data_IF_082818619314
#
_entry.id   IF_082818619314
#
_cell.length_a   1.000
_cell.length_b   1.000
_cell.length_c   1.000
_cell.angle_alpha   90.00
_cell.angle_beta   90.00
_cell.angle_gamma   90.00
#
_symmetry.space_group_name_H-M   'P 1'
#
loop_
_entity.id
_entity.type
_entity.pdbx_description
1 polymer ?
#
# COMPACT_ATOMS: atom_id res chain seq x y z
N UNK A 1 -72.12 -9.10 14.14
CA UNK A 1 -72.91 -8.02 14.41
C UNK A 1 -73.57 -7.90 15.91
N UNK A 2 -73.20 -6.57 16.14
CA UNK A 2 -73.61 -6.30 17.92
C UNK A 2 -74.64 -5.08 18.34
N UNK A 3 -76.03 -5.08 18.37
CA UNK A 3 -76.80 -4.62 19.13
C UNK A 3 -78.31 -4.81 18.25
N UNK A 4 -79.26 -4.17 18.42
CA UNK A 4 -80.53 -5.04 18.39
C UNK A 4 -81.30 -2.88 18.60
N UNK A 5 -82.55 -3.07 17.62
CA UNK A 5 -83.32 -2.00 17.22
C UNK A 5 -82.92 -0.91 15.84
N UNK A 6 -82.74 0.05 15.68
CA UNK A 6 -82.50 1.18 14.94
C UNK A 6 -80.94 1.36 14.23
N UNK A 7 -80.14 0.77 15.24
CA UNK A 7 -78.62 0.90 15.09
C UNK A 7 -78.06 -0.12 15.57
N UNK A 8 -77.37 -0.38 14.42
CA UNK A 8 -76.66 -1.62 14.60
C UNK A 8 -75.09 -1.65 14.17
N UNK A 9 -74.23 -2.27 15.21
CA UNK A 9 -72.79 -1.87 14.55
C UNK A 9 -71.99 -3.18 13.77
N UNK A 10 -71.37 -3.26 12.99
CA UNK A 10 -70.76 -4.05 12.35
C UNK A 10 -68.90 -4.41 12.63
N UNK A 11 -68.65 -5.17 13.04
CA UNK A 11 -67.01 -5.44 13.45
C UNK A 11 -66.64 -5.75 12.37
N UNK A 12 -65.67 -5.33 11.72
CA UNK A 12 -64.85 -5.77 10.62
C UNK A 12 -63.51 -6.30 11.19
N UNK A 13 -63.01 -6.71 12.26
CA UNK A 13 -61.66 -6.87 12.88
C UNK A 13 -61.54 -8.68 12.70
N UNK A 14 -61.99 -9.54 12.16
CA UNK A 14 -62.09 -10.79 11.61
C UNK A 14 -62.53 -11.14 10.11
N UNK A 15 -62.91 -10.13 9.39
CA UNK A 15 -63.33 -10.18 8.31
C UNK A 15 -62.23 -10.01 7.51
N UNK A 16 -62.15 -10.85 6.44
CA UNK A 16 -61.49 -11.09 5.15
C UNK A 16 -61.63 -9.80 4.79
N UNK A 17 -60.62 -9.31 3.55
CA UNK A 17 -60.88 -8.27 2.56
C UNK A 17 -61.58 -9.31 1.26
N UNK A 18 -63.18 -8.03 0.96
CA UNK A 18 -64.15 -8.15 0.45
C UNK A 18 -65.19 -7.74 0.55
N UNK A 19 -66.35 -7.69 -0.37
CA UNK A 19 -67.87 -7.09 -0.32
C UNK A 19 -68.82 -7.75 0.54
N UNK A 20 -69.41 -7.42 1.66
CA UNK A 20 -69.87 -7.96 2.63
C UNK A 20 -71.14 -7.02 2.58
N UNK A 21 -72.09 -7.92 2.10
CA UNK A 21 -73.76 -7.38 2.07
C UNK A 21 -74.32 -7.46 3.20
N UNK A 22 -74.99 -6.77 4.20
CA UNK A 22 -75.37 -6.47 5.54
C UNK A 22 -77.18 -6.21 4.64
N UNK A 23 -77.75 -6.84 5.15
CA UNK A 23 -79.16 -6.97 5.03
C UNK A 23 -79.80 -7.08 6.19
N UNK A 24 -80.92 -5.89 6.18
CA UNK A 24 -81.75 -5.12 7.10
C UNK A 24 -83.16 -5.76 6.79
N UNK A 25 -83.98 -6.23 7.82
CA UNK A 25 -85.43 -6.29 7.65
C UNK A 25 -86.22 -5.71 8.55
N UNK A 26 -86.87 -5.26 8.50
CA UNK A 26 -87.83 -4.73 9.26
C UNK A 26 -89.28 -4.92 9.59
N UNK A 27 -89.88 -5.97 10.37
CA UNK A 27 -91.40 -6.61 10.35
C UNK A 27 -92.39 -5.53 11.06
N UNK A 28 -93.67 -5.47 11.19
CA UNK A 28 -94.52 -4.27 12.07
C UNK A 28 -95.39 -5.26 12.87
N UNK A 29 -94.90 -6.81 12.94
CA UNK A 29 -96.05 -7.24 13.38
C UNK A 29 -97.33 -7.91 13.18
N UNK A 30 -97.59 -7.24 11.78
CA UNK A 30 -99.01 -7.26 10.96
C UNK A 30 -98.98 -7.51 9.75
N UNK A 31 -97.65 -8.35 9.42
CA UNK A 31 -97.16 -8.86 8.02
C UNK A 31 -97.16 -7.97 7.27
N UNK A 32 -96.66 -6.75 7.41
CA UNK A 32 -95.93 -5.80 6.90
C UNK A 32 -94.17 -6.09 6.49
N UNK A 33 -93.41 -6.31 5.60
CA UNK A 33 -91.81 -6.19 5.59
C UNK A 33 -91.42 -5.31 4.83
N UNK A 34 -90.24 -4.49 5.43
CA UNK A 34 -89.23 -3.94 4.93
C UNK A 34 -87.91 -4.61 4.72
N UNK A 35 -87.45 -4.04 3.61
CA UNK A 35 -85.83 -5.32 3.59
C UNK A 35 -84.69 -3.48 2.68
N UNK A 36 -83.72 -3.71 3.23
CA UNK A 36 -82.56 -3.03 2.66
C UNK A 36 -81.58 -4.07 2.62
N UNK A 37 -80.42 -3.62 1.77
CA UNK A 37 -79.03 -3.99 1.84
C UNK A 37 -78.08 -2.83 1.55
N UNK A 38 -77.13 -3.29 2.06
CA UNK A 38 -75.79 -2.03 2.16
C UNK A 38 -74.23 -3.13 1.79
N UNK A 39 -74.15 -2.48 0.88
CA UNK A 39 -72.53 -3.53 0.98
C UNK A 39 -71.58 -2.17 1.24
N UNK A 40 -70.85 -3.09 2.52
CA UNK A 40 -69.47 -3.38 2.95
C UNK A 40 -68.30 -3.37 2.11
N UNK A 41 -67.24 -2.68 1.78
CA UNK A 41 -66.18 -3.06 1.06
C UNK A 41 -65.20 -2.85 2.31
N UNK A 42 -64.42 -3.88 2.50
CA UNK A 42 -63.01 -4.48 3.44
C UNK A 42 -62.27 -4.48 2.61
N UNK A 43 -60.93 -3.49 3.17
CA UNK A 43 -59.89 -3.93 2.20
C UNK A 43 -58.85 -4.09 2.90
N UNK A 44 -57.83 -4.62 1.97
CA UNK A 44 -56.15 -4.60 2.85
C UNK A 44 -55.50 -3.23 3.53
N UNK A 45 -55.26 -3.47 4.71
CA UNK A 45 -54.59 -1.94 5.15
C UNK A 45 -53.60 -2.18 4.43
N UNK A 46 -52.36 -1.17 3.77
CA UNK A 46 -51.51 -0.86 3.22
C UNK A 46 -50.49 -1.26 4.51
N UNK A 47 -49.39 -2.00 4.13
CA UNK A 47 -48.32 -2.13 4.57
C UNK A 47 -47.48 -1.14 4.27
N UNK A 48 -47.14 -0.33 5.76
CA UNK A 48 -46.11 0.67 5.68
C UNK A 48 -44.72 0.53 6.21
N UNK A 49 -43.77 0.34 4.97
CA UNK A 49 -42.46 0.14 5.77
C UNK A 49 -41.97 0.82 6.65
N UNK A 50 -41.27 -0.03 7.59
CA UNK A 50 -40.56 0.67 8.57
C UNK A 50 -39.11 2.06 7.61
N UNK A 51 -38.35 2.45 8.51
CA UNK A 51 -37.24 3.69 7.73
C UNK A 51 -35.76 3.09 8.68
N UNK A 52 -34.88 3.17 8.08
CA UNK A 52 -33.67 2.63 8.34
C UNK A 52 -32.76 3.73 8.13
N UNK A 53 -31.63 3.90 8.63
CA UNK A 53 -30.16 4.28 8.76
C UNK A 53 -29.36 3.14 9.38
N UNK A 54 -28.12 3.18 8.51
CA UNK A 54 -26.96 2.24 9.09
C UNK A 54 -25.65 2.77 8.82
N UNK A 55 -24.80 2.86 10.39
CA UNK A 55 -24.15 3.18 10.43
C UNK A 55 -22.48 2.82 10.87
N UNK A 56 -21.53 2.74 10.56
CA UNK A 56 -20.27 2.53 11.93
C UNK A 56 -19.49 3.60 12.60
N UNK A 57 -19.46 3.12 13.87
CA UNK A 57 -19.05 4.31 14.83
C UNK A 57 -17.58 4.69 14.61
N UNK A 58 -16.67 3.60 14.10
CA UNK A 58 -15.68 3.95 13.27
C UNK A 58 -15.07 3.33 12.39
N UNK A 59 -14.64 3.81 11.51
CA UNK A 59 -13.78 3.78 9.73
C UNK A 59 -13.17 5.28 9.10
N UNK A 60 -11.55 4.40 8.89
CA UNK A 60 -11.08 3.36 9.08
C UNK A 60 -11.04 2.50 10.39
N UNK A 61 -10.77 1.49 10.54
CA UNK A 61 -9.69 0.48 11.35
C UNK A 61 -9.01 -0.36 11.11
N UNK A 62 -7.83 -0.70 11.84
CA UNK A 62 -6.91 -1.59 11.68
C UNK A 62 -7.27 -2.99 11.87
N UNK A 63 -6.89 -3.59 10.73
CA UNK A 63 -6.79 -5.35 10.82
C UNK A 63 -6.72 -5.73 12.22
N UNK A 64 -7.84 -7.04 12.42
CA UNK A 64 -8.13 -7.60 13.53
C UNK A 64 -8.41 -6.86 14.85
N UNK A 65 -9.03 -5.44 14.26
CA UNK A 65 -10.13 -4.89 14.89
C UNK A 65 -11.35 -4.61 15.07
N UNK A 66 -12.56 -3.91 15.79
CA UNK A 66 -13.73 -4.19 15.56
C UNK A 66 -14.17 -2.68 15.94
N UNK A 67 -15.34 -2.42 15.16
CA UNK A 67 -16.49 -0.92 14.89
C UNK A 67 -18.16 -1.56 15.38
N UNK A 68 -18.49 -0.67 16.21
CA UNK A 68 -19.63 -0.92 16.13
C UNK A 68 -20.40 -0.89 15.08
N UNK A 69 -21.88 -0.93 15.07
CA UNK A 69 -22.28 -0.88 13.72
C UNK A 69 -23.62 -0.44 14.48
N UNK A 70 -24.66 0.31 13.96
CA UNK A 70 -25.56 0.74 14.51
C UNK A 70 -26.75 1.22 13.21
N UNK A 71 -27.65 0.20 13.80
CA UNK A 71 -29.42 0.17 12.72
C UNK A 71 -30.13 1.35 13.28
N UNK A 72 -30.18 2.37 12.92
CA UNK A 72 -31.35 3.12 13.36
C UNK A 72 -33.03 2.99 12.88
N UNK A 73 -33.63 2.54 12.84
CA UNK A 73 -34.87 2.18 12.36
C UNK A 73 -35.93 2.60 13.25
N UNK A 74 -36.81 2.85 12.57
CA UNK A 74 -38.62 3.33 13.15
C UNK A 74 -39.74 2.81 12.15
N UNK A 75 -40.28 2.35 12.76
CA UNK A 75 -41.83 1.83 12.38
C UNK A 75 -42.51 3.02 12.45
N UNK A 76 -43.56 3.54 11.11
CA UNK A 76 -44.53 4.72 11.54
C UNK A 76 -45.57 4.20 12.52
N UNK A 77 -46.14 2.73 12.59
CA UNK A 77 -47.04 2.14 13.18
C UNK A 77 -46.42 1.39 14.87
N UNK A 78 -45.63 1.98 14.78
CA UNK A 78 -44.58 1.39 16.32
C UNK A 78 -44.49 0.07 16.48
N UNK A 79 -44.61 -0.44 14.92
CA UNK A 79 -44.39 -2.36 15.28
C UNK A 79 -42.90 -2.43 16.04
N UNK A 80 -43.04 -3.78 16.60
CA UNK A 80 -41.72 -4.87 16.54
C UNK A 80 -40.94 -4.87 15.15
N UNK A 81 -39.48 -4.65 15.12
CA UNK A 81 -38.89 -4.60 14.59
C UNK A 81 -37.42 -6.13 14.85
N UNK A 82 -37.13 -6.61 13.85
CA UNK A 82 -36.63 -7.40 13.49
C UNK A 82 -35.44 -7.40 12.43
N UNK A 83 -33.88 -7.18 13.55
CA UNK A 83 -32.86 -6.38 12.60
C UNK A 83 -32.09 -7.84 11.85
N UNK A 84 -31.45 -7.81 10.64
CA UNK A 84 -30.58 -8.85 10.34
C UNK A 84 -29.30 -7.98 9.55
N UNK A 85 -28.19 -8.63 9.03
CA UNK A 85 -27.26 -8.19 8.92
C UNK A 85 -26.13 -9.08 8.11
N UNK A 86 -25.27 -8.16 6.79
CA UNK A 86 -24.91 -8.98 6.32
C UNK A 86 -23.06 -8.58 5.94
N UNK A 87 -22.06 -8.53 5.37
CA UNK A 87 -21.42 -8.13 5.07
C UNK A 87 -20.30 -8.75 3.84
N UNK A 88 -19.78 -8.05 2.92
CA UNK A 88 -18.60 -8.37 2.14
C UNK A 88 -17.53 -9.22 2.61
N UNK A 89 -17.27 -9.44 3.72
CA UNK A 89 -16.38 -9.60 4.45
C UNK A 89 -15.86 -9.54 5.98
N UNK A 90 -15.01 -10.27 6.59
CA UNK A 90 -15.28 -10.14 8.06
C UNK A 90 -16.26 -10.59 8.68
N UNK A 91 -16.62 -10.13 9.73
CA UNK A 91 -18.02 -10.83 10.71
C UNK A 91 -19.16 -10.27 11.73
N UNK A 92 -20.12 -10.13 11.24
CA UNK A 92 -21.02 -9.43 12.13
C UNK A 92 -21.05 -10.35 13.64
N UNK A 93 -21.04 -9.40 14.57
CA UNK A 93 -21.53 -10.48 16.02
C UNK A 93 -22.32 -9.50 16.85
N UNK A 94 -23.24 -10.36 17.00
CA UNK A 94 -24.62 -9.33 17.91
C UNK A 94 -25.68 -9.40 17.15
N UNK A 95 -26.97 -9.29 17.36
CA UNK A 95 -28.56 -8.83 17.11
C UNK A 95 -28.62 -7.77 17.68
N UNK A 96 -30.16 -7.31 17.13
CA UNK A 96 -30.93 -6.66 17.80
C UNK A 96 -30.29 -4.53 17.04
N UNK A 97 -30.59 -3.62 17.11
CA UNK A 97 -29.96 -2.26 16.63
C UNK A 97 -28.88 -2.32 16.95
N UNK A 98 -27.73 -2.35 17.52
CA UNK A 98 -26.42 -2.30 17.55
C UNK A 98 -25.83 -4.21 17.83
N UNK A 99 -25.15 -4.34 16.72
CA UNK A 99 -23.74 -4.88 16.50
C UNK A 99 -22.23 -4.71 15.86
N UNK A 100 -21.62 -5.46 16.39
CA UNK A 100 -20.24 -5.46 15.93
C UNK A 100 -19.31 -5.88 14.37
N UNK A 101 -19.14 -5.16 13.78
CA UNK A 101 -18.32 -5.45 12.65
C UNK A 101 -16.89 -6.03 13.22
N UNK A 102 -16.56 -7.14 13.14
CA UNK A 102 -15.36 -7.70 13.40
C UNK A 102 -14.27 -8.23 12.14
N UNK A 103 -13.21 -7.06 12.32
CA UNK A 103 -12.21 -7.63 11.12
C UNK A 103 -11.29 -8.72 11.29
N UNK A 104 -11.56 -9.74 12.34
CA UNK A 104 -10.18 -10.38 12.52
C UNK A 104 -10.01 -11.26 11.32
N UNK A 105 -8.65 -11.61 10.43
CA UNK A 105 -8.92 -12.62 9.15
C UNK A 105 -9.37 -11.65 7.85
N UNK A 106 -10.03 -10.71 7.97
CA UNK A 106 -10.16 -9.93 6.77
C UNK A 106 -8.59 -9.21 6.60
N UNK A 107 -8.36 -9.23 4.78
CA UNK A 107 -7.68 -8.43 4.70
C UNK A 107 -8.08 -7.30 4.44
N UNK A 108 -6.75 -6.30 4.27
CA UNK A 108 -7.14 -4.26 4.04
C UNK A 108 -7.86 -4.39 2.90
N UNK A 109 -8.84 -3.22 3.12
CA UNK A 109 -9.22 -3.03 2.22
C UNK A 109 -11.24 -3.08 2.58
N UNK A 110 -12.23 -2.42 1.65
CA UNK A 110 -13.28 -1.62 2.15
C UNK A 110 -14.23 -2.86 1.90
N UNK A 111 -15.02 -2.67 3.24
CA UNK A 111 -15.86 -3.92 3.26
C UNK A 111 -17.42 -3.37 3.29
N UNK A 112 -18.56 -3.38 2.75
CA UNK A 112 -20.31 -3.05 2.70
C UNK A 112 -20.42 -4.28 3.88
N UNK A 113 -21.13 -3.16 5.12
CA UNK A 113 -21.71 -4.10 6.02
C UNK A 113 -23.45 -3.50 5.81
N UNK A 114 -24.41 -4.39 5.38
CA UNK A 114 -26.03 -4.11 4.67
C UNK A 114 -26.74 -4.16 6.22
N UNK A 115 -27.65 -3.45 6.93
CA UNK A 115 -28.25 -3.35 7.62
C UNK A 115 -30.11 -3.56 6.72
N UNK A 116 -30.62 -4.63 7.86
CA UNK A 116 -32.06 -4.81 6.84
C UNK A 116 -32.92 -4.74 8.28
N UNK A 117 -33.92 -4.37 8.16
CA UNK A 117 -34.97 -4.24 9.35
C UNK A 117 -36.63 -5.29 8.74
N UNK A 118 -37.01 -5.52 9.60
CA UNK A 118 -38.38 -6.06 9.02
C UNK A 118 -39.11 -5.82 9.83
N UNK A 119 -40.70 -5.69 10.05
CA UNK A 119 -41.81 -5.74 10.75
C UNK A 119 -42.57 -6.72 11.07
N UNK A 120 -43.63 -7.34 11.61
CA UNK A 120 -44.55 -8.66 11.75
C UNK A 120 -45.50 -8.48 10.67
N UNK A 121 -45.55 -7.07 9.88
CA UNK A 121 -46.84 -7.26 8.71
C UNK A 121 -45.82 -7.17 7.45
N UNK A 122 -44.68 -7.90 7.48
CA UNK A 122 -43.62 -8.22 6.13
C UNK A 122 -42.95 -6.40 5.56
N UNK A 123 -43.39 -5.76 5.99
CA UNK A 123 -43.00 -3.85 5.92
C UNK A 123 -41.53 -4.17 5.97
N UNK A 124 -40.20 -4.22 5.11
CA UNK A 124 -38.80 -4.33 5.33
C UNK A 124 -38.53 -2.69 5.25
N UNK A 125 -36.62 -2.77 5.36
CA UNK A 125 -36.31 -1.59 4.66
C UNK A 125 -34.62 -1.74 4.63
N UNK A 126 -33.89 -1.77 3.83
CA UNK A 126 -32.35 -1.75 3.82
C UNK A 126 -31.89 -0.51 4.02
N UNK A 127 -30.21 -0.48 4.48
CA UNK A 127 -29.43 0.36 4.43
C UNK A 127 -27.64 -0.42 4.65
N UNK A 128 -26.97 0.33 4.01
CA UNK A 128 -26.07 0.22 4.32
C UNK A 128 -25.20 1.08 4.87
N UNK A 129 -23.67 0.77 5.23
CA UNK A 129 -22.30 1.65 5.74
C UNK A 129 -21.27 0.70 5.32
N UNK A 130 -19.75 1.86 4.93
CA UNK A 130 -18.98 0.61 4.86
C UNK A 130 -18.05 1.11 5.55
N UNK A 131 -16.93 -0.21 5.87
CA UNK A 131 -15.89 0.38 6.78
C UNK A 131 -14.39 -0.23 6.41
N UNK A 132 -13.61 0.46 6.30
CA UNK A 132 -12.50 0.46 5.77
C UNK A 132 -11.39 -0.27 6.87
N UNK A 133 -11.01 -1.11 6.31
CA UNK A 133 -10.02 -2.12 7.23
C UNK A 133 -8.45 -1.90 6.86
N UNK A 134 -7.88 -0.95 7.46
CA UNK A 134 -6.40 -0.99 7.39
C UNK A 134 -4.78 -1.56 7.36
N UNK A 135 -3.82 -2.08 6.89
CA UNK A 135 -3.36 -3.16 7.18
C UNK A 135 -3.02 -2.14 8.84
N UNK A 136 -1.85 -2.72 9.67
CA UNK A 136 -1.32 -2.29 10.58
C UNK A 136 0.18 -1.67 10.14
N UNK A 137 0.37 -0.54 11.48
CA UNK A 137 1.26 0.43 11.25
C UNK A 137 2.73 -0.39 11.00
N UNK A 138 3.50 -0.40 10.47
CA UNK A 138 4.81 -1.43 10.14
C UNK A 138 4.95 -1.13 11.86
N UNK A 139 6.29 -1.91 12.20
CA UNK A 139 6.57 -1.93 13.55
C UNK A 139 7.71 -0.75 13.70
N UNK A 140 8.11 0.22 14.55
CA UNK A 140 8.88 1.95 14.67
C UNK A 140 10.24 1.23 13.94
N UNK A 141 10.60 0.16 14.42
CA UNK A 141 11.71 -0.51 13.71
C UNK A 141 12.15 -1.06 12.55
N UNK A 142 11.07 -1.06 11.77
CA UNK A 142 11.31 -1.37 10.19
C UNK A 142 11.16 0.32 9.49
N UNK A 143 10.37 0.49 10.39
CA UNK A 143 10.64 2.44 9.65
C UNK A 143 11.89 2.79 9.82
N UNK A 144 12.29 2.85 10.85
CA UNK A 144 14.05 2.85 11.14
C UNK A 144 15.42 2.38 10.05
N UNK A 145 15.14 1.22 10.28
CA UNK A 145 15.80 0.66 9.19
C UNK A 145 15.65 0.74 7.50
N UNK A 146 14.07 1.17 7.31
CA UNK A 146 13.95 1.69 6.11
C UNK A 146 14.74 3.03 6.44
N UNK A 147 14.85 3.96 6.59
CA UNK A 147 15.45 5.46 6.67
C UNK A 147 17.00 5.38 6.87
N UNK A 148 17.01 3.65 7.47
CA UNK A 148 18.74 3.57 7.45
C UNK A 148 19.45 3.14 6.15
N UNK A 149 18.82 1.88 5.52
CA UNK A 149 18.65 1.75 4.34
C UNK A 149 18.95 2.89 3.45
N UNK A 150 19.33 4.02 3.66
CA UNK A 150 19.37 5.07 2.62
C UNK A 150 20.65 4.89 1.99
N UNK A 151 20.25 4.18 1.15
CA UNK A 151 21.01 3.45 -0.25
C UNK A 151 22.05 4.86 -0.68
N UNK A 152 23.26 4.19 -0.60
CA UNK A 152 23.96 4.96 -1.16
C UNK A 152 24.47 4.37 -2.58
N UNK A 153 24.74 5.18 -3.65
CA UNK A 153 25.56 4.84 -4.90
C UNK A 153 26.81 3.96 -4.88
N UNK A 154 27.27 2.87 -5.15
CA UNK A 154 28.76 2.18 -4.67
C UNK A 154 29.32 3.08 -5.96
N UNK A 155 30.72 3.60 -5.91
CA UNK A 155 31.52 4.62 -6.50
C UNK A 155 32.56 3.34 -6.89
N UNK A 156 33.22 3.36 -8.44
CA UNK A 156 33.71 2.56 -8.85
C UNK A 156 35.31 3.15 -9.69
N UNK A 157 36.31 2.95 -9.46
CA UNK A 157 37.68 2.95 -10.25
C UNK A 157 37.91 3.31 -11.63
N UNK A 158 38.58 4.04 -12.38
CA UNK A 158 38.13 4.20 -13.86
C UNK A 158 38.51 2.31 -14.50
N UNK A 159 37.56 1.99 -15.35
CA UNK A 159 37.99 0.89 -15.77
C UNK A 159 38.04 -0.30 -15.24
N UNK A 160 37.77 -0.47 -14.29
CA UNK A 160 37.27 -1.63 -13.46
C UNK A 160 36.01 -2.07 -13.04
N UNK A 161 35.63 -3.21 -12.74
CA UNK A 161 36.41 -4.70 -12.63
C UNK A 161 37.04 -4.58 -14.33
N UNK A 162 37.91 -5.70 -13.91
CA UNK A 162 38.07 -5.83 -15.17
C UNK A 162 38.43 -7.53 -15.76
N UNK A 163 38.30 -8.18 -16.59
CA UNK A 163 37.34 -9.84 -16.82
C UNK A 163 38.95 -10.51 -16.21
N UNK A 164 39.98 -10.21 -16.23
CA UNK A 164 41.05 -10.66 -15.62
C UNK A 164 41.21 -10.31 -13.96
N UNK A 165 40.48 -9.28 -13.39
CA UNK A 165 40.37 -8.87 -11.99
C UNK A 165 39.16 -8.39 -11.44
N UNK A 166 38.39 -9.81 -11.44
CA UNK A 166 36.70 -9.79 -11.59
C UNK A 166 36.15 -8.52 -10.40
N UNK A 167 37.30 -9.27 -8.79
CA UNK A 167 36.97 -8.04 -7.16
C UNK A 167 37.24 -7.05 -7.48
N UNK A 168 38.41 -7.03 -8.56
CA UNK A 168 38.82 -4.98 -8.46
C UNK A 168 38.05 -4.19 -8.27
N UNK A 169 38.24 -3.16 -8.05
CA UNK A 169 37.37 -1.99 -8.53
C UNK A 169 36.72 -1.34 -7.77
N UNK A 170 36.53 -2.04 -6.38
CA UNK A 170 35.89 -1.72 -4.91
C UNK A 170 36.73 -1.13 -4.01
N UNK A 171 36.96 0.22 -4.00
CA UNK A 171 37.65 0.83 -2.55
C UNK A 171 37.77 0.76 -1.56
N UNK A 172 38.09 0.38 -0.04
CA UNK A 172 37.67 -0.01 1.14
C UNK A 172 37.06 0.93 1.65
N UNK A 173 36.66 2.54 1.26
CA UNK A 173 34.91 3.00 1.78
C UNK A 173 33.85 2.88 0.92
N UNK A 174 34.07 1.90 -0.27
CA UNK A 174 32.86 1.49 -1.09
C UNK A 174 32.48 0.37 -0.39
N UNK A 175 33.46 -0.54 0.23
CA UNK A 175 33.66 -1.64 0.64
C UNK A 175 33.05 -1.83 2.08
N UNK A 176 32.92 -0.79 3.24
CA UNK A 176 32.46 -0.19 4.20
C UNK A 176 30.85 0.08 3.91
N UNK A 177 30.86 0.67 3.07
CA UNK A 177 29.23 1.17 3.00
C UNK A 177 28.39 -0.31 2.19
N UNK A 178 28.86 -0.73 1.78
CA UNK A 178 28.70 -2.62 0.92
C UNK A 178 28.04 -3.34 2.18
N UNK A 179 28.82 -3.26 2.78
CA UNK A 179 28.90 -3.94 4.52
C UNK A 179 27.89 -3.73 5.51
N UNK A 180 27.41 -2.45 5.56
CA UNK A 180 26.48 -1.48 6.18
C UNK A 180 25.31 -1.71 5.59
N UNK A 181 25.25 -1.77 4.51
CA UNK A 181 24.10 -2.02 3.94
C UNK A 181 23.50 -3.44 4.03
N UNK A 182 24.33 -4.59 3.91
CA UNK A 182 24.11 -6.16 3.99
C UNK A 182 24.05 -6.26 5.71
N UNK A 183 24.20 -5.59 6.18
CA UNK A 183 23.99 -5.91 7.78
C UNK A 183 22.58 -5.14 7.76
N UNK A 184 22.32 -4.00 7.31
CA UNK A 184 20.65 -3.19 7.72
C UNK A 184 19.77 -4.16 6.95
N UNK A 185 19.99 -4.77 5.46
CA UNK A 185 19.54 -5.42 4.64
C UNK A 185 18.74 -6.51 5.38
N UNK A 186 19.81 -7.37 5.54
CA UNK A 186 19.83 -8.61 6.31
C UNK A 186 18.63 -8.87 7.31
N UNK A 187 18.73 -7.67 8.38
CA UNK A 187 18.08 -7.31 9.35
C UNK A 187 16.70 -6.95 9.00
N UNK A 188 16.64 -6.30 7.97
CA UNK A 188 15.11 -5.80 6.99
C UNK A 188 14.46 -6.84 6.64
N UNK A 189 15.19 -8.15 6.12
CA UNK A 189 14.91 -9.21 5.48
C UNK A 189 13.82 -9.91 6.78
N UNK A 190 14.35 -10.10 7.96
CA UNK A 190 13.56 -10.69 9.00
C UNK A 190 11.74 -10.40 8.99
N UNK A 191 11.97 -8.77 8.82
CA UNK A 191 10.82 -7.83 9.00
C UNK A 191 9.85 -8.17 7.50
N UNK A 192 10.40 -8.15 6.31
CA UNK A 192 10.44 -8.60 5.00
C UNK A 192 11.22 -9.17 3.95
N UNK A 193 10.42 -10.64 4.34
CA UNK A 193 10.80 -11.56 3.47
C UNK A 193 11.08 -11.60 2.17
N UNK A 194 10.34 -10.88 1.56
CA UNK A 194 10.15 -10.87 -0.14
C UNK A 194 10.43 -9.18 -0.46
N UNK A 195 11.39 -8.75 0.27
CA UNK A 195 12.45 -7.52 0.02
C UNK A 195 13.25 -7.75 -1.21
N UNK A 196 13.58 -7.33 -1.96
CA UNK A 196 14.89 -7.39 -3.11
C UNK A 196 15.24 -6.06 -2.93
N UNK A 197 16.60 -6.02 -3.35
CA UNK A 197 17.52 -5.20 -3.49
C UNK A 197 17.52 -5.04 -5.60
N UNK A 198 17.82 -3.79 -5.76
CA UNK A 198 17.92 -3.70 -7.95
C UNK A 198 19.33 -3.17 -7.75
N UNK A 199 20.31 -3.54 -7.89
CA UNK A 199 21.72 -3.25 -8.79
C UNK A 199 21.76 -2.64 -9.91
N UNK A 200 21.95 -1.02 -10.22
CA UNK A 200 22.01 -0.51 -11.36
C UNK A 200 23.20 0.33 -12.37
N UNK A 201 24.17 -0.91 -12.80
CA UNK A 201 25.17 -0.38 -13.07
C UNK A 201 25.49 0.82 -14.30
N UNK A 202 26.30 1.86 -13.88
CA UNK A 202 26.43 2.79 -14.61
C UNK A 202 27.84 3.22 -14.82
N UNK A 203 27.98 3.68 -16.77
CA UNK A 203 29.79 3.92 -16.64
C UNK A 203 29.59 5.83 -17.21
N UNK A 204 30.57 6.03 -17.19
CA UNK A 204 30.87 7.13 -17.76
C UNK A 204 30.86 7.44 -18.93
N UNK A 205 31.03 7.97 -20.08
CA UNK A 205 30.91 8.38 -21.66
C UNK A 205 31.94 7.64 -22.27
N UNK A 206 33.13 7.49 -21.73
CA UNK A 206 34.08 6.68 -22.54
C UNK A 206 34.03 5.69 -23.22
N UNK A 207 34.30 5.23 -23.85
CA UNK A 207 34.56 4.08 -24.68
C UNK A 207 33.09 3.70 -25.49
N UNK A 208 33.29 2.41 -26.07
CA UNK A 208 32.06 2.22 -26.54
C UNK A 208 30.94 1.75 -25.81
N UNK A 209 29.71 1.26 -26.52
CA UNK A 209 28.68 1.37 -25.59
C UNK A 209 28.72 -0.18 -25.15
N UNK A 210 28.86 -1.20 -26.03
CA UNK A 210 29.49 -2.36 -25.69
C UNK A 210 30.54 -2.80 -24.74
N UNK A 211 31.87 -2.07 -24.76
CA UNK A 211 32.28 -2.15 -23.54
C UNK A 211 32.33 -1.49 -22.30
N UNK A 212 30.64 -0.95 -22.04
CA UNK A 212 30.34 0.02 -21.54
C UNK A 212 29.23 -0.59 -20.25
N UNK A 213 27.92 -1.48 -21.40
CA UNK A 213 27.90 -2.46 -21.17
C UNK A 213 27.99 -3.33 -20.29
N UNK A 214 29.00 -4.14 -21.15
CA UNK A 214 30.02 -5.68 -20.44
C UNK A 214 30.67 -5.16 -18.84
N UNK A 215 31.23 -3.75 -18.50
CA UNK A 215 31.90 -3.22 -17.64
C UNK A 215 31.09 -3.01 -16.40
N UNK A 216 29.95 -2.17 -16.76
CA UNK A 216 28.11 -1.99 -15.48
C UNK A 216 28.06 -3.57 -15.35
N UNK A 217 28.12 -4.45 -16.11
CA UNK A 217 27.56 -6.14 -15.88
C UNK A 217 28.68 -6.53 -14.49
N UNK A 218 30.07 -6.14 -15.02
CA UNK A 218 30.88 -6.32 -13.76
C UNK A 218 30.68 -5.91 -12.31
N UNK A 219 30.50 -4.34 -12.91
CA UNK A 219 30.14 -3.29 -11.15
C UNK A 219 29.45 -4.20 -10.64
N UNK A 220 27.88 -4.68 -11.38
CA UNK A 220 26.77 -4.88 -10.48
C UNK A 220 27.13 -6.22 -10.23
N UNK A 221 27.39 -6.93 -10.63
CA UNK A 221 28.04 -8.35 -10.44
C UNK A 221 28.66 -8.59 -9.30
N UNK A 222 29.90 -7.50 -8.84
CA UNK A 222 31.02 -6.98 -8.16
C UNK A 222 30.62 -6.81 -6.89
N UNK A 223 29.32 -6.27 -6.88
CA UNK A 223 28.39 -5.54 -5.88
C UNK A 223 27.60 -6.83 -4.93
N UNK A 224 27.01 -7.48 -6.36
CA UNK A 224 26.10 -8.59 -5.90
C UNK A 224 27.08 -9.51 -4.80
N UNK A 225 28.19 -9.69 -5.80
CA UNK A 225 28.84 -10.96 -5.04
C UNK A 225 29.52 -10.46 -3.65
N UNK A 226 30.05 -9.12 -3.46
CA UNK A 226 30.34 -8.17 -1.88
C UNK A 226 29.49 -8.63 -1.04
N UNK A 227 27.78 -8.26 -1.22
CA UNK A 227 26.35 -8.46 -0.53
C UNK A 227 26.02 -10.06 -0.30
N UNK A 228 26.70 -11.07 -1.09
CA UNK A 228 26.14 -12.20 -0.44
C UNK A 228 27.14 -12.56 0.22
N UNK A 229 28.40 -12.42 -0.42
CA UNK A 229 29.72 -12.74 0.71
C UNK A 229 29.36 -12.31 2.29
N UNK A 230 28.58 -10.88 1.87
CA UNK A 230 28.04 -10.47 3.76
C UNK A 230 26.94 -11.24 4.19
N UNK A 231 26.52 -11.96 3.75
CA UNK A 231 24.88 -13.08 4.02
C UNK A 231 23.73 -12.61 3.15
N UNK A 232 23.70 -11.47 2.26
CA UNK A 232 22.61 -11.02 1.84
C UNK A 232 22.00 -12.20 1.02
N UNK A 233 20.95 -12.74 0.63
CA UNK A 233 20.56 -14.29 -0.27
C UNK A 233 20.54 -13.41 -1.89
N UNK A 234 21.24 -14.10 -2.37
CA UNK A 234 21.42 -14.25 -3.77
C UNK A 234 20.27 -13.93 -4.42
N UNK A 235 19.03 -14.42 -3.97
CA UNK A 235 17.39 -14.44 -4.68
C UNK A 235 17.11 -13.04 -4.50
N UNK A 236 17.60 -12.51 -3.06
CA UNK A 236 17.00 -11.08 -2.82
C UNK A 236 17.75 -9.90 -3.89
N UNK A 237 18.77 -10.00 -4.64
CA UNK A 237 19.19 -8.89 -4.95
C UNK A 237 19.16 -9.88 -6.80
N UNK A 238 18.45 -8.34 -7.18
CA UNK A 238 18.39 -8.01 -8.60
C UNK A 238 19.56 -7.15 -9.46
N UNK A 239 19.76 -7.67 -11.13
CA UNK A 239 20.80 -6.59 -11.35
C UNK A 239 20.52 -6.08 -12.52
N UNK A 240 20.58 -4.92 -12.88
CA UNK A 240 20.29 -4.58 -14.45
C UNK A 240 21.80 -3.32 -14.66
N UNK A 241 22.02 -3.10 -15.65
CA UNK A 241 23.64 -3.16 -16.67
C UNK A 241 22.80 -1.52 -17.42
N UNK A 242 23.10 -0.38 -17.33
CA UNK A 242 22.79 0.58 -17.98
C UNK A 242 23.69 0.95 -18.82
N UNK A 243 25.26 0.52 -18.68
CA UNK A 243 26.07 1.08 -19.84
C UNK A 243 26.23 2.62 -19.36
N UNK A 244 26.27 3.54 -20.40
CA UNK A 244 26.37 4.69 -20.38
C UNK A 244 24.90 5.49 -20.67
N UNK A 245 24.02 5.15 -20.82
CA UNK A 245 22.94 5.35 -21.35
C UNK A 245 22.24 6.13 -20.44
N UNK A 246 22.50 5.99 -19.70
CA UNK A 246 21.94 6.91 -17.88
C UNK A 246 22.68 7.79 -16.87
N UNK A 247 23.35 8.14 -17.83
CA UNK A 247 24.62 9.27 -17.63
C UNK A 247 24.36 10.34 -16.55
N UNK A 248 24.40 10.87 -15.68
CA UNK A 248 24.10 12.05 -15.10
C UNK A 248 25.21 13.66 -15.65
N UNK A 249 23.92 14.47 -16.06
CA UNK A 249 25.08 15.33 -16.84
C UNK A 249 25.79 16.76 -15.74
N UNK A 250 26.28 17.57 -16.42
CA UNK A 250 26.92 18.13 -15.20
C UNK A 250 26.81 19.45 -14.63
N UNK A 251 24.79 19.95 -14.71
CA UNK A 251 24.16 20.60 -13.98
C UNK A 251 23.95 19.77 -12.83
N UNK A 252 23.38 18.52 -13.10
CA UNK A 252 22.72 17.39 -11.99
C UNK A 252 24.12 16.98 -11.27
N UNK A 253 25.44 16.61 -11.53
CA UNK A 253 26.30 16.90 -10.79
C UNK A 253 26.76 18.32 -9.56
N UNK A 254 26.54 19.27 -10.58
CA UNK A 254 26.25 20.80 -9.55
C UNK A 254 25.09 20.80 -8.42
N UNK A 255 24.11 20.30 -8.95
CA UNK A 255 22.95 20.73 -7.83
C UNK A 255 23.78 19.40 -6.80
N UNK A 256 23.64 18.11 -7.25
CA UNK A 256 23.93 16.97 -5.87
C UNK A 256 25.70 17.60 -4.99
N UNK A 257 26.45 18.28 -5.85
CA UNK A 257 27.55 18.90 -5.11
C UNK A 257 27.09 20.27 -4.10
N UNK A 258 26.12 20.87 -4.52
CA UNK A 258 25.03 22.14 -3.71
C UNK A 258 25.05 21.72 -2.82
N UNK A 259 24.04 20.51 -2.81
CA UNK A 259 23.16 19.76 -1.66
C UNK A 259 24.02 19.29 -0.52
N UNK A 260 25.60 19.28 -1.18
CA UNK A 260 26.24 18.17 0.20
C UNK A 260 26.61 18.68 1.04
N UNK A 261 26.32 18.56 2.19
CA UNK A 261 26.24 18.92 3.79
C UNK A 261 27.69 18.78 4.02
N UNK A 262 28.17 17.85 3.88
CA UNK A 262 30.08 17.43 3.92
C UNK A 262 30.65 18.02 2.94
N UNK A 263 30.33 19.09 2.11
CA UNK A 263 31.67 19.87 1.48
C UNK A 263 31.46 21.16 2.24
N UNK A 264 32.52 21.53 2.11
CA UNK A 264 32.98 23.08 2.73
C UNK A 264 33.30 24.15 1.37
N UNK A 265 32.55 25.30 1.65
CA UNK A 265 32.76 26.53 0.25
C UNK A 265 33.74 26.13 -0.57
N UNK A 266 35.38 25.80 -0.06
CA UNK A 266 36.63 25.90 -0.40
C UNK A 266 36.59 24.81 -1.39
N UNK A 267 36.02 23.62 -0.47
CA UNK A 267 36.15 21.98 -1.41
C UNK A 267 35.36 21.98 -2.39
N UNK A 268 33.77 22.94 -2.41
CA UNK A 268 32.77 23.05 -3.22
C UNK A 268 33.41 23.61 -5.04
N UNK A 269 34.26 25.05 -4.45
CA UNK A 269 34.79 25.57 -5.31
C UNK A 269 36.03 24.71 -6.16
N UNK A 270 36.49 24.24 -5.35
CA UNK A 270 37.52 23.02 -5.65
C UNK A 270 37.44 21.89 -6.41
N UNK A 271 35.82 21.38 -6.63
CA UNK A 271 35.22 20.62 -7.21
C UNK A 271 34.07 21.07 -8.23
N UNK A 272 34.19 22.05 -8.39
CA UNK A 272 33.66 23.06 -9.40
C UNK A 272 34.77 23.43 -10.70
N UNK A 273 35.96 23.51 -10.22
CA UNK A 273 36.85 23.81 -11.24
C UNK A 273 37.48 22.33 -11.91
N UNK A 274 37.01 21.35 -11.20
CA UNK A 274 37.45 19.96 -11.50
C UNK A 274 35.85 19.19 -12.15
N UNK A 275 34.98 19.82 -12.92
CA UNK A 275 33.70 19.58 -12.36
C UNK A 275 33.56 17.89 -13.50
N UNK A 276 34.19 18.48 -15.01
CA UNK A 276 34.34 16.93 -15.73
C UNK A 276 34.65 16.12 -15.03
N UNK A 277 36.10 16.02 -14.92
CA UNK A 277 36.45 14.93 -13.92
C UNK A 277 35.35 14.17 -13.23
N UNK A 278 35.03 14.93 -12.06
CA UNK A 278 33.71 14.73 -11.14
C UNK A 278 32.72 13.87 -11.64
N UNK A 279 32.39 14.53 -13.33
CA UNK A 279 30.89 13.77 -13.69
C UNK A 279 31.18 12.43 -13.91
N UNK A 280 32.56 12.41 -14.44
CA UNK A 280 32.82 10.93 -14.59
C UNK A 280 32.88 9.90 -13.52
N UNK A 281 33.60 10.41 -12.81
CA UNK A 281 33.35 9.54 -11.57
C UNK A 281 31.92 9.39 -11.11
N UNK A 282 31.29 10.91 -10.84
CA UNK A 282 29.79 9.84 -10.47
C UNK A 282 29.32 9.44 -11.50
N UNK A 283 29.59 9.53 -12.60
CA UNK A 283 29.22 8.57 -13.78
C UNK A 283 29.84 7.00 -13.59
N UNK A 284 30.68 6.19 -12.62
CA UNK A 284 31.10 5.02 -12.30
C UNK A 284 30.94 4.72 -11.57
N UNK A 285 29.23 4.16 -11.44
CA UNK A 285 28.34 3.76 -9.89
C UNK A 285 27.23 2.80 -10.02
N UNK A 286 27.12 2.51 -9.12
CA UNK A 286 25.92 1.19 -8.99
C UNK A 286 25.44 2.09 -8.07
N UNK A 287 23.87 2.26 -8.41
CA UNK A 287 22.76 2.77 -7.89
C UNK A 287 21.81 1.75 -7.26
N UNK A 288 21.06 1.96 -6.19
CA UNK A 288 20.34 0.56 -5.53
C UNK A 288 19.31 1.20 -5.35
N UNK A 289 18.38 0.78 -5.62
CA UNK A 289 16.99 0.15 -5.18
C UNK A 289 16.64 -0.73 -3.97
N UNK A 290 15.10 -0.33 -3.59
CA UNK A 290 14.58 -1.43 -2.41
C UNK A 290 13.36 -1.30 -2.85
N UNK A 291 12.92 -2.55 -3.19
CA UNK A 291 11.63 -2.61 -3.82
C UNK A 291 10.45 -2.41 -2.94
N UNK A 292 10.34 -2.87 -1.71
CA UNK A 292 8.99 -2.40 -0.64
C UNK A 292 8.67 -0.81 -0.75
N UNK A 293 9.65 0.12 -0.88
CA UNK A 293 9.22 1.42 -0.99
C UNK A 293 9.49 2.27 -2.05
N UNK A 294 10.11 1.30 -3.04
CA UNK A 294 10.70 2.55 -4.31
C UNK A 294 12.00 3.25 -4.20
N UNK A 295 12.23 3.32 -3.17
CA UNK A 295 13.75 4.35 -2.43
C UNK A 295 14.95 3.85 -3.34
N UNK A 296 15.21 5.25 -3.99
CA UNK A 296 16.36 5.08 -4.50
C UNK A 296 17.57 5.92 -3.90
N UNK A 297 18.55 5.09 -4.15
CA UNK A 297 19.98 5.21 -3.90
C UNK A 297 20.25 6.73 -3.93
N UNK A 298 20.47 7.37 -2.70
CA UNK A 298 21.53 9.03 -2.60
C UNK A 298 22.78 9.05 -3.28
N UNK A 299 22.63 9.61 -4.39
CA UNK A 299 24.00 10.21 -5.23
C UNK A 299 25.16 10.90 -4.66
N UNK A 300 25.47 10.70 -3.51
CA UNK A 300 26.18 11.66 -2.92
C UNK A 300 27.93 10.65 -3.06
N UNK A 301 28.67 11.09 -3.82
CA UNK A 301 29.78 11.08 -4.15
C UNK A 301 30.87 11.18 -2.83
N UNK A 302 31.62 10.31 -2.10
CA UNK A 302 32.20 10.48 -1.35
C UNK A 302 33.79 10.78 -1.23
N UNK A 303 33.69 12.47 -1.42
CA UNK A 303 34.24 13.47 -1.50
C UNK A 303 36.04 12.99 0.21
N UNK A 304 35.30 12.84 0.98
CA UNK A 304 35.93 12.67 2.50
C UNK A 304 36.08 11.37 2.46
N UNK A 305 36.37 10.07 1.54
CA UNK A 305 36.79 9.18 1.93
C UNK A 305 37.95 9.23 1.92
N UNK A 306 39.11 8.41 2.30
CA UNK A 306 40.15 8.26 2.53
C UNK A 306 40.58 8.02 1.62
N UNK A 307 40.02 7.15 0.59
CA UNK A 307 40.29 6.25 -1.07
C UNK A 307 39.71 7.31 -2.35
N UNK A 308 39.14 8.50 -1.69
CA UNK A 308 38.42 9.32 -2.62
C UNK A 308 39.30 9.54 -4.01
N UNK A 309 40.71 9.60 -3.94
CA UNK A 309 41.09 10.31 -4.44
C UNK A 309 41.24 8.57 -5.89
N UNK A 310 41.66 7.70 -5.60
CA UNK A 310 41.24 6.43 -6.09
C UNK A 310 40.50 6.30 -7.27
N UNK A 311 38.69 6.71 -6.60
CA UNK A 311 38.01 6.73 -7.35
C UNK A 311 37.89 8.03 -8.38
N UNK A 312 38.69 9.06 -7.95
CA UNK A 312 38.57 10.16 -9.47
C UNK A 312 39.56 9.87 -10.06
N UNK A 313 40.98 9.16 -10.13
CA UNK A 313 42.10 9.12 -11.09
C UNK A 313 41.30 8.63 -12.18
N UNK A 314 42.11 9.23 -13.36
CA UNK A 314 41.59 8.57 -14.99
C UNK A 314 42.83 7.25 -14.47
N UNK A 315 42.83 6.22 -15.12
CA UNK A 315 43.30 5.42 -15.55
C UNK A 315 44.46 5.72 -16.20
N UNK A 316 45.45 5.93 -15.96
CA UNK A 316 46.74 6.09 -16.92
C UNK A 316 46.78 4.41 -18.07
N UNK A 317 46.49 5.07 -18.85
CA UNK A 317 46.18 3.66 -19.93
C UNK A 317 48.07 3.36 -20.25
N UNK A 318 48.45 2.34 -19.72
CA UNK A 318 49.47 1.56 -20.15
C UNK A 318 50.78 2.49 -20.12
N UNK A 319 51.22 2.44 -18.46
CA UNK A 319 52.64 2.66 -18.30
C UNK A 319 53.29 1.28 -18.61
N UNK A 320 53.98 0.91 -19.26
CA UNK A 320 54.59 -0.28 -19.11
C UNK A 320 55.59 -0.52 -17.59
N UNK A 321 55.94 -1.90 -17.27
CA UNK A 321 56.45 -2.08 -16.16
C UNK A 321 57.61 -0.92 -16.19
N UNK A 322 58.35 -0.38 -15.24
CA UNK A 322 59.57 0.26 -15.63
C UNK A 322 60.74 -0.71 -15.94
N UNK A 323 61.55 -0.80 -16.71
CA UNK A 323 62.26 -1.96 -17.10
C UNK A 323 63.49 -1.60 -16.00
N UNK A 324 63.30 -2.75 -14.96
CA UNK A 324 64.55 -3.04 -14.20
C UNK A 324 65.52 -2.70 -15.05
N UNK A 325 66.35 -1.64 -13.96
CA UNK A 325 67.48 -1.47 -14.52
C UNK A 325 68.73 -2.37 -13.94
N UNK A 326 69.45 -2.91 -14.68
CA UNK A 326 70.13 -4.21 -14.32
C UNK A 326 71.67 -3.11 -14.46
N UNK A 327 71.89 -3.31 -13.01
CA UNK A 327 73.23 -2.84 -12.23
C UNK A 327 74.52 -3.24 -13.26
N UNK A 328 75.47 -2.19 -13.88
CA UNK A 328 76.74 -2.36 -13.94
C UNK A 328 77.52 -3.75 -13.74
N UNK A 329 78.17 -4.40 -14.18
CA UNK A 329 79.14 -5.36 -14.17
C UNK A 329 79.91 -5.12 -13.99
N UNK A 330 81.05 -4.95 -12.67
CA UNK A 330 82.35 -4.40 -12.37
C UNK A 330 82.98 -5.91 -13.19
#
# INVERSE_FOLDING_TARGET
>A
MDGTGSIVRWNSGHAAPGVYAIKVRADNGRGGIAACSVDIRVEVRPIRPPTLNCSADRSPIVEGESTGITADASDPENRQLTYSYSSSGGRIVGNGPKVRFDSTGAAPGNYTVKCSVANDRGGTADASTNVEVQAPAPPPEVAELEARLSLHSIYFQTARPTEKNPEGGLVESQQEVLAALATDFNRYLTFKPDAHLTLGGHADVRGSEEYNKRLTERRVERSKSFLVEHGVPAGSIEVQSFGKDDNLTAEQVKEQMQDNPDLTPEEHQRALANLQIIVLANNRRVDVSLSTTGQQSVRRYPFHAKDAMALISPSVHGQPPAAKSTPPKQ
#
